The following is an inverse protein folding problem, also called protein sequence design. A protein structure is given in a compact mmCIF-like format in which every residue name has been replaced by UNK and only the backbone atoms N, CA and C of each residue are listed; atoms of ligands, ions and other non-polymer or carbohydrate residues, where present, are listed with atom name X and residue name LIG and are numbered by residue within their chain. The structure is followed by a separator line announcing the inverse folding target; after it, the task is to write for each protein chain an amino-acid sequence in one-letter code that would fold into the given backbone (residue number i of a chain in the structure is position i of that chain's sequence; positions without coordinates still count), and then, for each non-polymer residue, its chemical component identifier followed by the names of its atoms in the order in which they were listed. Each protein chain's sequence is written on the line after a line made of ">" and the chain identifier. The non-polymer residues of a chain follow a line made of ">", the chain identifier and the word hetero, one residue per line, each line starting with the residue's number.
data_IF_801207593608
#
_entry.id   IF_801207593608
#
_cell.length_a   1.000
_cell.length_b   1.000
_cell.length_c   1.000
_cell.angle_alpha   90.00
_cell.angle_beta   90.00
_cell.angle_gamma   90.00
#
_symmetry.space_group_name_H-M   'P 1'
#
loop_
_entity.id
_entity.type
_entity.pdbx_description
1 polymer ?
#
# COMPACT_ATOMS: atom_id res chain seq x y z
N UNK A 1 -2.28 44.36 -44.12
CA UNK A 1 -0.37 45.01 -44.69
C UNK A 1 0.13 44.66 -43.36
N UNK A 2 0.35 43.37 -42.98
CA UNK A 2 1.66 42.84 -43.26
C UNK A 2 2.88 43.47 -43.09
N UNK A 3 3.55 42.61 -41.93
CA UNK A 3 5.19 42.62 -41.97
C UNK A 3 5.50 41.08 -40.94
N UNK A 4 5.58 40.06 -41.67
CA UNK A 4 6.28 39.11 -41.33
C UNK A 4 7.90 39.13 -40.88
N UNK A 5 8.58 38.49 -40.29
CA UNK A 5 10.23 37.86 -40.43
C UNK A 5 11.21 38.51 -39.39
N UNK A 6 11.37 37.63 -38.48
CA UNK A 6 12.29 36.95 -38.87
C UNK A 6 13.31 36.48 -37.17
N UNK A 7 13.49 35.02 -37.34
CA UNK A 7 14.63 34.49 -36.32
C UNK A 7 14.70 33.30 -36.75
N UNK A 8 15.38 32.85 -37.23
CA UNK A 8 16.34 31.82 -37.54
C UNK A 8 17.73 31.89 -36.33
N UNK A 9 17.83 29.98 -36.26
CA UNK A 9 18.40 29.04 -36.86
C UNK A 9 19.91 29.37 -36.27
N UNK A 10 20.30 28.10 -34.96
CA UNK A 10 21.71 29.11 -34.54
C UNK A 10 21.58 26.59 -33.79
N UNK A 11 22.24 26.22 -35.13
CA UNK A 11 23.29 24.78 -35.21
C UNK A 11 24.40 25.36 -35.26
N UNK A 12 25.00 24.66 -34.15
CA UNK A 12 26.43 24.66 -34.25
C UNK A 12 27.47 23.12 -33.59
N UNK A 13 27.46 22.22 -34.29
CA UNK A 13 28.03 20.80 -34.36
C UNK A 13 29.48 21.65 -33.69
N UNK A 14 30.31 20.82 -32.81
CA UNK A 14 32.00 20.53 -32.97
C UNK A 14 32.12 19.15 -31.75
N UNK A 15 32.95 18.57 -32.57
CA UNK A 15 33.36 17.64 -32.51
C UNK A 15 34.95 17.64 -31.22
N UNK A 16 35.06 16.99 -30.22
CA UNK A 16 36.84 16.17 -30.35
C UNK A 16 36.25 15.99 -28.45
N UNK A 17 36.84 14.27 -27.96
CA UNK A 17 37.68 13.82 -28.41
C UNK A 17 39.15 13.96 -27.28
N UNK A 18 38.73 12.76 -26.21
CA UNK A 18 39.79 13.09 -25.30
C UNK A 18 39.44 11.60 -24.62
N UNK A 19 40.43 10.51 -24.69
CA UNK A 19 40.82 9.38 -24.07
C UNK A 19 41.15 9.41 -22.53
N UNK A 20 40.72 9.45 -21.40
CA UNK A 20 41.27 9.25 -20.54
C UNK A 20 41.31 7.69 -19.80
N UNK A 21 42.75 7.82 -19.58
CA UNK A 21 43.66 6.83 -18.90
C UNK A 21 42.73 6.43 -17.42
N UNK A 22 42.89 5.28 -17.10
CA UNK A 22 42.51 4.26 -15.62
C UNK A 22 43.99 4.39 -15.06
N UNK A 23 44.21 5.13 -13.98
CA UNK A 23 45.26 5.17 -13.05
C UNK A 23 44.55 4.06 -12.34
N UNK A 24 45.39 2.28 -12.44
CA UNK A 24 45.30 1.02 -11.26
C UNK A 24 46.20 1.75 -10.49
N UNK A 25 45.88 2.16 -9.24
CA UNK A 25 45.81 2.43 -8.02
C UNK A 25 46.44 1.05 -7.49
N UNK A 26 48.13 1.07 -6.93
CA UNK A 26 48.42 0.18 -6.29
C UNK A 26 48.25 -0.16 -4.75
N UNK A 27 47.56 -0.65 -4.75
CA UNK A 27 47.22 -1.03 -3.29
C UNK A 27 48.58 -1.94 -2.37
N UNK A 28 49.54 -1.04 -2.00
CA UNK A 28 50.51 -1.70 -0.90
C UNK A 28 49.92 -1.93 0.71
N UNK A 29 49.65 -3.02 0.99
CA UNK A 29 49.29 -3.62 2.14
C UNK A 29 51.02 -2.92 3.37
N UNK A 30 50.32 -2.36 4.33
CA UNK A 30 51.41 -2.25 5.77
C UNK A 30 50.34 -1.61 6.36
N UNK A 31 49.88 -1.77 7.67
CA UNK A 31 50.25 -1.74 8.70
C UNK A 31 49.63 -2.16 10.38
N UNK A 32 50.41 -3.21 10.80
CA UNK A 32 49.71 -3.56 12.07
C UNK A 32 50.05 -2.42 13.05
N UNK A 33 48.88 -2.35 13.64
CA UNK A 33 48.60 -1.54 15.05
C UNK A 33 48.25 -2.33 15.94
N UNK A 34 49.29 -2.27 17.41
CA UNK A 34 48.35 -3.28 18.21
C UNK A 34 47.96 -2.61 19.44
N UNK A 35 47.03 -3.55 20.43
CA UNK A 35 46.31 -3.06 21.47
C UNK A 35 46.85 -2.30 22.59
N UNK A 36 46.57 -1.84 23.08
CA UNK A 36 46.51 -0.82 24.42
C UNK A 36 45.57 -0.05 25.08
N UNK A 37 45.07 -1.04 26.36
CA UNK A 37 44.30 -0.78 27.36
C UNK A 37 44.24 0.50 27.79
N UNK A 38 43.18 0.90 28.24
CA UNK A 38 42.65 2.33 28.84
C UNK A 38 42.07 1.96 29.84
N UNK A 39 42.05 1.71 31.06
CA UNK A 39 41.40 2.10 32.55
C UNK A 39 40.25 2.90 32.22
N UNK A 40 39.47 1.85 33.37
CA UNK A 40 38.16 2.91 34.18
C UNK A 40 38.38 3.79 34.69
N UNK A 41 37.79 5.11 34.97
CA UNK A 41 37.72 6.39 35.64
C UNK A 41 36.51 6.14 35.96
N UNK A 42 36.57 7.11 37.78
CA UNK A 42 34.62 7.14 37.94
C UNK A 42 34.45 8.31 37.60
N UNK A 43 33.33 7.87 37.29
CA UNK A 43 32.82 10.36 36.81
C UNK A 43 32.09 10.26 37.86
N UNK A 44 32.50 11.69 38.53
CA UNK A 44 31.65 12.51 39.32
C UNK A 44 30.92 13.04 39.02
N UNK A 45 29.46 13.45 39.41
CA UNK A 45 28.69 14.19 38.97
C UNK A 45 29.22 16.37 39.22
N UNK A 46 28.98 17.04 38.29
CA UNK A 46 28.78 18.19 38.72
C UNK A 46 27.62 18.89 39.09
N UNK A 47 26.80 19.30 39.77
CA UNK A 47 26.20 20.16 40.26
C UNK A 47 26.15 21.29 39.66
N UNK A 48 25.61 22.05 38.48
CA UNK A 48 25.43 23.32 38.27
C UNK A 48 24.00 24.09 38.24
N UNK A 49 24.02 24.98 38.78
CA UNK A 49 22.85 25.71 39.26
C UNK A 49 22.44 26.24 37.91
N UNK A 50 20.82 26.26 37.87
CA UNK A 50 20.37 27.04 36.30
C UNK A 50 20.05 28.38 36.96
N UNK A 51 20.82 29.53 36.19
CA UNK A 51 20.31 30.75 36.27
C UNK A 51 19.27 31.12 35.28
N UNK A 52 18.23 31.80 35.93
CA UNK A 52 17.31 32.20 35.19
C UNK A 52 17.63 33.98 33.99
N UNK A 53 17.93 33.85 33.20
CA UNK A 53 17.64 34.88 32.03
C UNK A 53 16.64 34.79 31.02
N UNK A 54 16.21 35.96 31.22
CA UNK A 54 14.74 36.17 30.22
C UNK A 54 15.41 36.25 29.00
N UNK A 55 14.40 35.91 27.67
CA UNK A 55 14.68 36.86 26.72
C UNK A 55 13.20 36.90 25.98
N UNK A 56 13.43 37.51 25.03
CA UNK A 56 12.17 38.74 24.58
C UNK A 56 11.68 38.19 23.47
N UNK A 57 10.19 38.98 24.25
CA UNK A 57 8.98 39.11 23.24
C UNK A 57 9.57 39.64 21.75
N UNK A 58 8.80 38.38 20.83
CA UNK A 58 8.98 39.02 19.14
C UNK A 58 7.30 38.28 18.64
N UNK A 59 6.39 39.65 18.70
CA UNK A 59 5.05 39.12 17.70
C UNK A 59 5.85 39.55 16.44
N UNK A 60 5.58 38.30 15.64
CA UNK A 60 6.17 38.65 14.10
C UNK A 60 3.98 38.43 14.31
N UNK A 61 3.45 39.48 13.47
CA UNK A 61 2.54 39.65 13.03
C UNK A 61 2.59 38.83 11.25
N UNK A 62 1.40 38.08 11.38
CA UNK A 62 1.62 37.09 10.05
C UNK A 62 0.43 37.94 9.25
N UNK A 63 0.83 39.02 8.72
CA UNK A 63 -0.56 39.30 7.96
C UNK A 63 -0.41 38.40 6.36
N UNK A 64 -1.17 37.70 6.13
CA UNK A 64 -2.49 37.07 5.19
C UNK A 64 -2.64 37.80 4.42
N UNK A 65 -2.64 38.16 3.20
CA UNK A 65 -2.68 39.02 1.62
C UNK A 65 -3.67 37.45 1.07
N UNK A 66 -4.92 37.66 1.70
CA UNK A 66 -5.90 36.81 1.03
C UNK A 66 -6.17 37.91 -0.50
N UNK A 67 -5.78 36.96 -1.27
CA UNK A 67 -6.16 37.80 -2.67
C UNK A 67 -7.90 36.77 -3.08
N UNK A 68 -8.73 37.05 -2.84
CA UNK A 68 -9.79 36.23 -3.29
C UNK A 68 -9.51 36.43 -5.00
N UNK A 69 -9.22 35.59 -6.17
CA UNK A 69 -9.35 35.38 -7.02
C UNK A 69 -10.94 34.87 -7.17
N UNK A 70 -11.78 35.35 -8.05
CA UNK A 70 -13.26 35.11 -8.31
C UNK A 70 -12.96 34.54 -9.57
N UNK A 71 -12.99 33.13 -9.96
CA UNK A 71 -13.38 32.56 -10.82
C UNK A 71 -15.03 31.46 -10.92
N UNK A 72 -16.20 32.08 -10.58
CA UNK A 72 -16.73 31.25 -10.10
C UNK A 72 -17.92 31.94 -10.98
N UNK A 73 -18.30 31.27 -12.12
CA UNK A 73 -19.10 31.60 -12.88
C UNK A 73 -18.66 30.91 -14.24
N UNK A 74 -19.09 30.08 -14.58
CA UNK A 74 -19.60 29.15 -15.93
C UNK A 74 -20.10 27.95 -15.62
N UNK A 75 -19.89 26.58 -14.87
CA UNK A 75 -20.46 25.86 -15.07
C UNK A 75 -21.82 25.46 -14.36
N UNK A 76 -22.80 26.64 -14.76
CA UNK A 76 -24.39 26.42 -14.36
C UNK A 76 -25.43 25.59 -15.61
N UNK A 77 -25.21 25.17 -16.27
CA UNK A 77 -25.65 24.85 -17.58
C UNK A 77 -25.84 23.84 -18.11
N UNK A 78 -25.56 22.71 -17.38
CA UNK A 78 -25.39 20.88 -17.50
C UNK A 78 -26.33 20.22 -16.33
N UNK A 79 -26.55 20.55 -15.50
CA UNK A 79 -27.02 19.84 -14.31
C UNK A 79 -28.45 19.73 -14.72
N UNK A 80 -29.51 19.41 -15.64
CA UNK A 80 -30.91 19.47 -15.98
C UNK A 80 -31.41 18.57 -16.57
N UNK A 81 -30.04 17.65 -17.60
CA UNK A 81 -30.25 16.58 -19.01
C UNK A 81 -29.83 14.91 -17.76
N UNK A 82 -29.58 15.57 -16.95
CA UNK A 82 -29.31 13.96 -16.39
C UNK A 82 -30.00 13.21 -15.49
N UNK A 83 -31.47 13.70 -15.29
CA UNK A 83 -32.39 13.81 -14.58
C UNK A 83 -32.94 12.79 -14.90
N UNK A 84 -33.52 13.18 -15.97
CA UNK A 84 -34.66 12.70 -16.91
C UNK A 84 -34.28 11.47 -17.35
N UNK A 85 -33.25 11.22 -17.60
CA UNK A 85 -32.66 9.54 -18.37
C UNK A 85 -32.80 8.60 -16.78
N UNK A 86 -32.51 8.69 -15.73
CA UNK A 86 -33.01 7.77 -15.04
C UNK A 86 -34.55 7.09 -14.27
N UNK A 87 -34.89 8.34 -14.51
CA UNK A 87 -36.48 8.05 -13.95
C UNK A 87 -36.82 6.77 -15.20
N UNK A 88 -36.70 6.85 -16.82
CA UNK A 88 -36.87 6.00 -17.73
C UNK A 88 -36.45 4.83 -17.39
N UNK A 89 -35.51 4.03 -16.57
CA UNK A 89 -34.87 2.70 -16.42
C UNK A 89 -35.57 1.87 -15.12
N UNK A 90 -36.17 2.78 -14.40
CA UNK A 90 -36.78 2.16 -13.16
C UNK A 90 -38.79 1.71 -13.51
N UNK A 91 -38.76 1.75 -14.73
CA UNK A 91 -40.58 1.68 -14.67
C UNK A 91 -40.49 0.02 -15.68
N UNK A 92 -39.46 -0.91 -15.80
CA UNK A 92 -39.60 -1.86 -16.40
C UNK A 92 -39.47 -3.14 -15.68
N UNK A 93 -39.22 -3.20 -14.62
CA UNK A 93 -39.55 -4.54 -13.24
C UNK A 93 -41.05 -4.67 -12.78
N UNK A 94 -41.72 -5.16 -13.65
CA UNK A 94 -42.89 -5.68 -13.11
C UNK A 94 -42.18 -7.14 -12.56
N UNK A 95 -42.52 -7.50 -11.47
CA UNK A 95 -42.42 -8.87 -10.25
C UNK A 95 -43.36 -9.90 -11.31
N UNK A 96 -42.65 -10.83 -12.41
CA UNK A 96 -43.00 -11.64 -13.53
C UNK A 96 -44.09 -12.50 -12.14
N UNK A 97 -44.79 -12.20 -12.36
CA UNK A 97 -46.03 -13.52 -11.59
C UNK A 97 -45.53 -15.07 -11.32
N UNK A 98 -45.32 -15.54 -10.38
CA UNK A 98 -44.72 -16.88 -10.59
C UNK A 98 -46.18 -17.62 -10.77
N UNK A 99 -45.57 -17.89 -12.11
CA UNK A 99 -46.47 -19.19 -13.15
C UNK A 99 -46.70 -20.06 -12.13
N UNK A 100 -48.01 -21.03 -11.59
CA UNK A 100 -48.28 -21.46 -10.98
C UNK A 100 -48.28 -22.75 -11.40
N UNK A 101 -48.21 -22.60 -13.06
CA UNK A 101 -48.78 -23.91 -13.74
C UNK A 101 -47.01 -24.55 -14.45
N UNK A 102 -46.02 -24.11 -13.78
CA UNK A 102 -44.68 -24.94 -14.48
C UNK A 102 -45.23 -26.72 -14.20
N UNK A 103 -45.06 -27.50 -14.97
CA UNK A 103 -44.71 -28.80 -15.42
C UNK A 103 -44.09 -29.41 -14.57
N UNK A 104 -43.96 -30.43 -13.66
CA UNK A 104 -43.47 -31.24 -12.51
C UNK A 104 -41.83 -31.16 -13.58
N UNK A 105 -40.94 -30.98 -12.87
CA UNK A 105 -39.59 -30.88 -13.80
C UNK A 105 -39.37 -32.73 -14.30
N UNK A 106 -39.09 -33.15 -15.17
CA UNK A 106 -39.13 -34.17 -15.55
C UNK A 106 -38.32 -35.22 -15.01
N UNK A 107 -38.79 -35.99 -14.74
CA UNK A 107 -37.85 -36.81 -13.71
C UNK A 107 -36.74 -37.42 -14.06
N UNK A 108 -35.61 -36.92 -13.79
CA UNK A 108 -34.58 -36.93 -14.06
C UNK A 108 -33.83 -38.48 -13.92
N UNK A 109 -33.72 -38.77 -14.72
CA UNK A 109 -33.54 -40.55 -15.34
C UNK A 109 -32.12 -40.66 -14.71
N UNK A 110 -32.29 -40.83 -13.19
CA UNK A 110 -30.97 -41.35 -12.50
C UNK A 110 -29.82 -42.48 -12.83
N UNK A 111 -30.60 -43.16 -13.80
CA UNK A 111 -29.74 -44.32 -14.70
C UNK A 111 -28.67 -43.03 -15.25
N UNK A 112 -28.47 -42.52 -16.15
CA UNK A 112 -28.08 -41.78 -16.69
C UNK A 112 -26.75 -41.19 -16.28
N UNK A 113 -27.22 -40.48 -15.10
CA UNK A 113 -26.19 -39.46 -13.80
C UNK A 113 -25.51 -40.90 -13.47
N UNK A 114 -25.92 -42.01 -13.24
CA UNK A 114 -24.86 -43.35 -12.67
C UNK A 114 -24.22 -43.47 -13.93
N UNK A 115 -24.22 -43.89 -14.78
CA UNK A 115 -23.42 -44.01 -16.37
C UNK A 115 -22.46 -43.17 -16.47
N UNK A 116 -22.95 -41.88 -16.16
CA UNK A 116 -21.87 -40.88 -16.07
C UNK A 116 -20.66 -40.55 -15.28
N UNK A 117 -21.22 -41.11 -13.92
CA UNK A 117 -20.56 -41.35 -13.00
C UNK A 117 -19.13 -42.43 -12.99
N UNK A 118 -19.81 -43.16 -13.52
CA UNK A 118 -19.01 -45.08 -13.43
C UNK A 118 -17.92 -44.70 -14.73
N UNK A 119 -18.40 -44.00 -15.71
CA UNK A 119 -16.92 -43.90 -16.71
C UNK A 119 -16.43 -42.85 -16.65
N UNK A 120 -16.12 -41.70 -15.38
CA UNK A 120 -15.92 -41.02 -14.55
C UNK A 120 -14.36 -41.86 -14.11
N UNK A 121 -15.30 -42.86 -12.91
CA UNK A 121 -14.36 -43.24 -12.42
C UNK A 121 -13.32 -44.46 -13.24
N UNK A 122 -13.78 -45.06 -14.15
CA UNK A 122 -12.70 -45.50 -14.95
C UNK A 122 -11.98 -44.72 -15.80
N UNK A 123 -11.91 -43.37 -16.27
CA UNK A 123 -11.01 -42.21 -16.29
C UNK A 123 -9.85 -41.98 -15.43
N UNK A 124 -10.43 -41.60 -14.27
CA UNK A 124 -9.55 -41.79 -12.99
C UNK A 124 -8.48 -42.33 -12.59
N UNK A 125 -7.15 -42.07 -13.34
CA UNK A 125 -6.46 -42.82 -13.13
C UNK A 125 -5.72 -42.36 -11.30
N UNK A 126 -6.13 -41.89 -11.05
CA UNK A 126 -5.48 -41.72 -9.32
C UNK A 126 -6.91 -41.28 -8.67
N UNK A 127 -7.06 -41.64 -7.25
CA UNK A 127 -7.97 -41.00 -5.96
C UNK A 127 -7.83 -39.88 -6.01
N UNK A 128 -6.89 -39.05 -6.21
CA UNK A 128 -6.81 -37.98 -6.30
C UNK A 128 -7.54 -36.95 -7.56
N UNK A 129 -7.71 -37.29 -8.69
CA UNK A 129 -8.27 -36.88 -9.83
C UNK A 129 -9.98 -37.16 -9.73
N UNK A 130 -10.41 -37.87 -8.67
CA UNK A 130 -11.68 -38.33 -8.28
C UNK A 130 -12.03 -36.89 -7.82
N UNK A 131 -11.32 -36.64 -6.48
CA UNK A 131 -11.87 -35.64 -6.13
C UNK A 131 -11.70 -34.21 -6.61
N UNK A 132 -10.78 -34.53 -7.19
CA UNK A 132 -10.61 -33.04 -8.36
C UNK A 132 -11.82 -32.88 -9.49
N UNK A 133 -12.51 -34.04 -10.02
CA UNK A 133 -13.66 -34.00 -10.99
C UNK A 133 -14.65 -33.16 -9.87
N UNK A 134 -14.94 -33.69 -8.80
CA UNK A 134 -15.99 -33.08 -8.09
C UNK A 134 -16.02 -31.74 -6.93
N UNK A 135 -14.73 -31.13 -7.07
CA UNK A 135 -14.82 -29.46 -6.83
C UNK A 135 -15.41 -29.04 -7.95
N UNK A 136 -16.74 -28.29 -7.31
CA UNK A 136 -17.11 -27.30 -7.74
C UNK A 136 -16.66 -26.42 -8.15
N UNK A 137 -16.80 -25.81 -9.73
CA UNK A 137 -15.99 -25.08 -10.10
C UNK A 137 -15.78 -23.98 -9.19
N UNK A 138 -14.34 -22.55 -9.19
CA UNK A 138 -14.28 -21.57 -8.48
C UNK A 138 -15.04 -20.75 -8.83
N UNK A 139 -16.54 -20.79 -7.36
CA UNK A 139 -17.47 -19.91 -7.52
C UNK A 139 -17.51 -18.80 -7.65
N UNK A 140 -18.03 -18.60 -9.15
CA UNK A 140 -17.35 -16.83 -10.25
C UNK A 140 -17.33 -15.97 -8.54
N UNK A 141 -17.05 -14.52 -8.41
CA UNK A 141 -16.95 -13.79 -7.65
C UNK A 141 -18.22 -13.58 -7.33
N UNK A 142 -19.04 -13.53 -6.54
CA UNK A 142 -20.60 -13.20 -6.20
C UNK A 142 -20.74 -12.08 -6.87
N UNK A 143 -21.81 -11.77 -7.19
CA UNK A 143 -22.11 -10.86 -7.59
C UNK A 143 -22.06 -9.30 -6.83
N UNK A 144 -22.03 -9.59 -5.52
CA UNK A 144 -21.87 -8.38 -4.61
C UNK A 144 -20.37 -8.24 -4.64
N UNK A 145 -19.66 -8.89 -4.95
CA UNK A 145 -18.08 -8.50 -4.93
C UNK A 145 -18.16 -7.67 -6.34
N UNK A 146 -18.61 -8.13 -7.16
CA UNK A 146 -18.09 -7.56 -8.49
C UNK A 146 -18.94 -6.07 -8.76
N UNK A 147 -20.25 -6.14 -7.74
CA UNK A 147 -21.10 -4.45 -7.59
C UNK A 147 -20.00 -3.31 -6.90
N UNK A 148 -19.56 -4.16 -5.67
CA UNK A 148 -19.04 -3.40 -4.73
C UNK A 148 -16.95 -2.91 -5.78
N UNK A 149 -16.59 -3.62 -6.46
CA UNK A 149 -15.41 -3.56 -7.16
C UNK A 149 -15.75 -2.17 -8.22
N UNK A 150 -17.06 -2.27 -8.78
CA UNK A 150 -17.46 -1.16 -9.72
C UNK A 150 -17.37 0.36 -9.05
N UNK A 151 -18.19 -0.07 -7.86
CA UNK A 151 -18.29 0.98 -7.18
C UNK A 151 -17.19 1.66 -6.22
N UNK A 152 -16.46 0.85 -6.59
CA UNK A 152 -14.77 1.37 -5.62
C UNK A 152 -14.25 2.05 -6.51
N UNK A 153 -13.97 1.68 -7.92
CA UNK A 153 -13.19 1.74 -9.21
C UNK A 153 -13.70 3.56 -9.32
N UNK A 154 -15.35 3.47 -9.31
CA UNK A 154 -16.13 4.93 -9.09
C UNK A 154 -16.06 5.87 -8.31
N UNK A 155 -15.54 5.12 -7.09
CA UNK A 155 -14.98 6.43 -6.05
C UNK A 155 -13.92 6.91 -6.22
N UNK A 156 -12.98 5.80 -6.80
CA UNK A 156 -11.56 6.79 -6.89
C UNK A 156 -11.39 7.60 -8.33
N UNK A 157 -11.94 6.93 -9.07
CA UNK A 157 -12.16 8.09 -10.55
C UNK A 157 -12.46 9.22 -10.05
N UNK A 158 -13.82 9.53 -9.26
CA UNK A 158 -13.95 10.77 -8.69
C UNK A 158 -13.10 11.17 -7.74
N UNK A 159 -12.80 10.91 -7.03
CA UNK A 159 -11.99 11.48 -6.15
C UNK A 159 -10.31 11.91 -7.02
N UNK A 160 -10.27 10.76 -7.89
CA UNK A 160 -8.96 11.62 -9.12
C UNK A 160 -9.20 12.58 -9.79
N UNK A 161 -10.71 12.92 -10.11
CA UNK A 161 -11.04 13.80 -10.67
C UNK A 161 -10.60 15.08 -10.36
N UNK A 162 -11.06 15.19 -9.01
CA UNK A 162 -11.03 15.99 -7.76
C UNK A 162 -9.66 16.77 -7.76
N UNK A 163 -8.57 15.81 -7.84
CA UNK A 163 -7.57 16.04 -7.93
C UNK A 163 -6.36 16.80 -8.75
N UNK A 164 -7.70 16.84 -10.26
CA UNK A 164 -7.44 17.24 -11.45
C UNK A 164 -6.80 16.36 -12.18
N UNK A 165 -6.57 15.20 -12.21
CA UNK A 165 -6.27 13.69 -12.78
C UNK A 165 -7.05 13.26 -14.00
N UNK A 166 -6.53 13.50 -14.83
CA UNK A 166 -7.68 12.45 -16.33
C UNK A 166 -7.64 11.13 -15.41
N UNK A 167 -9.53 10.89 -15.95
CA UNK A 167 -10.20 9.78 -16.07
C UNK A 167 -9.46 8.71 -16.40
N UNK A 168 -9.20 8.79 -18.19
CA UNK A 168 -8.79 7.76 -18.72
C UNK A 168 -7.45 7.04 -17.81
N UNK A 169 -6.90 8.07 -17.53
CA UNK A 169 -5.31 7.41 -17.16
C UNK A 169 -5.40 6.12 -15.98
N UNK A 170 -6.76 6.78 -14.72
CA UNK A 170 -6.87 6.88 -14.06
C UNK A 170 -7.38 4.92 -13.67
N UNK A 171 -8.31 4.89 -14.77
CA UNK A 171 -9.32 3.79 -14.94
C UNK A 171 -8.08 2.95 -15.81
N UNK A 172 -7.22 3.28 -16.85
CA UNK A 172 -6.16 2.34 -17.67
C UNK A 172 -5.59 1.76 -16.46
N UNK A 173 -4.79 2.80 -15.47
CA UNK A 173 -4.07 2.19 -14.50
C UNK A 173 -4.30 1.46 -13.25
N UNK A 174 -5.57 2.12 -12.76
CA UNK A 174 -6.42 0.95 -11.86
C UNK A 174 -6.74 -0.70 -12.69
N UNK A 175 -7.07 -1.24 -14.11
CA UNK A 175 -6.24 -2.14 -14.97
C UNK A 175 -5.74 -2.21 -14.60
N UNK A 176 -4.13 -2.38 -15.18
CA UNK A 176 -2.75 -2.56 -14.73
C UNK A 176 -2.51 -2.83 -14.06
N UNK A 177 -2.61 -2.33 -12.33
CA UNK A 177 -2.11 -2.06 -11.25
C UNK A 177 -3.23 -3.63 -10.59
N UNK A 178 -4.47 -4.06 -10.95
CA UNK A 178 -5.00 -5.21 -10.49
C UNK A 178 -4.75 -6.42 -11.22
N UNK A 179 -4.20 -6.24 -12.82
CA UNK A 179 -3.15 -7.46 -13.00
C UNK A 179 -2.00 -7.16 -12.38
N UNK A 180 -1.39 -6.72 -11.88
CA UNK A 180 0.27 -6.22 -10.85
C UNK A 180 0.29 -6.77 -9.52
N UNK A 181 -0.72 -6.77 -9.14
CA UNK A 181 -1.66 -7.12 -7.89
C UNK A 181 -2.85 -7.24 -7.32
N UNK A 182 -3.12 -8.10 -7.69
CA UNK A 182 -4.77 -8.57 -7.74
C UNK A 182 -5.31 -8.59 -6.92
N UNK A 183 -6.45 -8.02 -6.37
CA UNK A 183 -7.32 -7.64 -5.32
C UNK A 183 -6.81 -6.52 -4.20
N UNK A 184 -5.65 -5.97 -4.54
CA UNK A 184 -5.06 -4.86 -3.85
C UNK A 184 -5.62 -3.88 -3.59
N UNK A 185 -6.61 -3.77 -4.40
CA UNK A 185 -8.20 -2.66 -4.21
C UNK A 185 -9.22 -2.54 -3.44
N UNK A 186 -8.77 -1.69 -2.14
CA UNK A 186 -9.81 -1.92 -1.22
C UNK A 186 -9.58 -0.23 -0.59
N UNK A 187 -11.16 0.11 -0.28
CA UNK A 187 -11.06 1.47 0.56
C UNK A 187 -10.94 1.60 1.76
N UNK A 188 -11.30 0.30 2.53
CA UNK A 188 -11.02 0.46 3.75
C UNK A 188 -9.56 0.47 4.34
N UNK A 189 -8.83 0.11 3.40
CA UNK A 189 -6.99 -0.10 3.82
C UNK A 189 -6.53 1.54 3.62
N UNK A 190 -7.04 1.91 2.32
CA UNK A 190 -6.63 3.20 2.12
C UNK A 190 -7.39 4.28 1.10
N UNK A 191 -7.52 6.01 1.54
CA UNK A 191 -8.50 6.71 0.85
C UNK A 191 -8.48 6.72 -0.62
N UNK A 192 -9.61 7.02 -1.32
CA UNK A 192 -10.06 6.90 -2.51
C UNK A 192 -8.78 8.18 -3.29
N UNK A 193 -8.40 9.06 -2.93
CA UNK A 193 -7.78 10.12 -3.13
C UNK A 193 -5.97 9.36 -3.58
N UNK A 194 -5.64 8.59 -2.43
CA UNK A 194 -4.32 7.82 -2.31
C UNK A 194 -4.31 7.00 -3.54
N UNK A 195 -5.49 6.00 -3.84
CA UNK A 195 -5.52 5.20 -4.58
C UNK A 195 -5.49 5.46 -5.94
N UNK A 196 -5.84 7.17 -6.56
CA UNK A 196 -5.95 7.52 -7.71
C UNK A 196 -4.59 8.42 -7.75
N UNK A 197 -3.75 8.77 -6.92
CA UNK A 197 -2.07 9.03 -7.17
C UNK A 197 -1.50 7.64 -7.50
N UNK A 198 -1.81 6.49 -6.77
CA UNK A 198 -0.90 5.70 -7.18
C UNK A 198 -1.23 5.00 -8.69
N UNK A 199 -2.66 5.16 -8.56
CA UNK A 199 -3.10 4.70 -10.41
C UNK A 199 -2.71 5.24 -11.19
N UNK A 200 -2.20 6.85 -11.03
CA UNK A 200 -1.46 7.62 -12.16
C UNK A 200 0.32 7.39 -11.91
N UNK A 201 0.96 6.60 -11.85
CA UNK A 201 1.81 5.76 -11.68
C UNK A 201 2.24 4.64 -11.62
N UNK A 202 1.59 4.04 -12.34
CA UNK A 202 1.88 2.35 -12.02
C UNK A 202 2.88 1.86 -12.60
N UNK A 203 4.32 2.50 -13.05
CA UNK A 203 5.59 2.09 -13.37
C UNK A 203 6.28 2.43 -12.27
N UNK A 204 6.18 3.71 -11.07
CA UNK A 204 6.51 3.81 -9.70
C UNK A 204 6.42 2.98 -9.00
N UNK A 205 4.29 2.10 -9.08
CA UNK A 205 4.31 1.23 -8.13
C UNK A 205 5.25 -0.05 -8.64
N UNK A 206 5.51 -0.65 -9.75
CA UNK A 206 6.11 -1.65 -10.28
C UNK A 206 7.79 -1.76 -9.90
N UNK A 207 8.23 -0.42 -9.70
CA UNK A 207 9.37 -0.20 -9.73
C UNK A 207 9.60 -0.61 -8.27
N UNK A 208 8.96 0.26 -7.26
CA UNK A 208 8.85 -0.06 -5.85
C UNK A 208 8.44 -1.62 -5.36
N UNK A 209 7.62 -2.37 -5.84
CA UNK A 209 7.36 -3.67 -6.02
C UNK A 209 8.58 -4.75 -5.94
N UNK A 210 9.57 -4.26 -7.37
CA UNK A 210 10.78 -4.92 -7.32
C UNK A 210 11.81 -4.46 -6.27
N UNK A 211 11.94 -2.99 -5.81
CA UNK A 211 12.63 -2.78 -4.92
C UNK A 211 12.42 -3.63 -3.56
N UNK A 212 10.93 -3.50 -3.04
CA UNK A 212 10.78 -3.97 -2.05
C UNK A 212 11.14 -5.87 -1.61
N UNK A 213 11.05 -6.55 -3.14
CA UNK A 213 11.30 -7.58 -3.16
C UNK A 213 12.90 -8.22 -3.11
N UNK A 214 13.63 -6.76 -3.85
CA UNK A 214 15.13 -6.65 -3.34
C UNK A 214 15.85 -6.96 -2.01
N UNK A 215 15.15 -5.65 -1.60
CA UNK A 215 15.16 -5.95 0.33
C UNK A 215 14.63 -6.94 1.40
N UNK A 216 13.75 -7.51 0.76
CA UNK A 216 12.96 -8.73 1.60
C UNK A 216 12.77 -10.08 0.55
N UNK A 217 14.22 -10.60 0.54
CA UNK A 217 14.24 -11.89 -0.64
C UNK A 217 13.17 -13.06 -0.38
N UNK A 218 12.95 -13.20 0.80
CA UNK A 218 12.65 -14.08 1.19
C UNK A 218 10.99 -13.92 1.75
N UNK A 219 10.49 -12.49 2.09
CA UNK A 219 9.18 -12.44 2.17
C UNK A 219 8.19 -12.47 1.09
N UNK A 220 7.10 -12.76 1.32
CA UNK A 220 5.98 -12.55 0.28
C UNK A 220 5.53 -11.08 0.29
N UNK A 221 6.01 -10.26 -0.17
CA UNK A 221 5.82 -8.71 -0.84
C UNK A 221 3.80 -8.67 -0.94
N UNK A 222 3.55 -9.79 -1.92
CA UNK A 222 2.25 -9.39 -1.66
C UNK A 222 1.51 -9.35 -0.89
N UNK A 223 1.82 -10.51 -0.12
CA UNK A 223 0.95 -10.35 1.30
C UNK A 223 0.89 -8.75 1.85
N UNK A 224 2.11 -8.43 2.22
CA UNK A 224 2.77 -7.03 3.00
C UNK A 224 1.95 -6.09 2.34
N UNK A 225 1.72 -5.93 0.95
CA UNK A 225 1.83 -4.84 0.27
C UNK A 225 -0.01 -4.46 0.47
N UNK A 226 -0.66 -5.67 0.22
CA UNK A 226 -1.54 -6.13 0.29
C UNK A 226 -2.14 -5.28 1.73
N UNK A 227 -1.79 -5.79 3.04
CA UNK A 227 -2.11 -5.75 4.20
C UNK A 227 -1.59 -4.02 4.48
N UNK A 228 -0.76 -3.69 3.58
CA UNK A 228 0.23 -2.11 4.01
C UNK A 228 -0.13 -1.44 2.22
N UNK A 229 -0.81 -1.22 1.93
CA UNK A 229 -1.10 -0.39 0.47
C UNK A 229 -0.50 1.01 0.72
N UNK A 230 -0.32 1.57 2.11
CA UNK A 230 0.16 3.11 1.68
C UNK A 230 1.80 2.92 1.83
N UNK A 231 2.22 1.93 1.70
CA UNK A 231 3.67 1.62 1.22
C UNK A 231 3.96 2.08 -0.17
N UNK A 232 2.99 1.93 -0.88
CA UNK A 232 3.13 2.45 -2.47
C UNK A 232 3.49 3.90 -2.68
N UNK A 233 2.95 4.71 -1.49
CA UNK A 233 2.87 6.21 -1.54
C UNK A 233 4.40 6.78 -0.82
N UNK A 234 4.92 5.60 -0.47
CA UNK A 234 6.58 5.94 -0.33
C UNK A 234 7.07 6.61 -1.51
N UNK A 235 8.05 7.05 -0.98
CA UNK A 235 9.34 7.38 -1.95
C UNK A 235 10.18 5.96 -2.04
N UNK A 236 11.12 5.66 -3.36
CA UNK A 236 11.51 4.94 -3.38
C UNK A 236 12.80 4.79 -1.97
N UNK A 237 13.58 5.66 -2.21
CA UNK A 237 14.38 6.34 -0.72
C UNK A 237 14.42 6.07 0.33
N UNK A 238 13.02 6.47 0.49
CA UNK A 238 12.22 6.08 2.09
C UNK A 238 12.52 4.57 2.40
N UNK A 239 11.53 3.93 1.53
CA UNK A 239 11.63 2.49 1.85
C UNK A 239 12.72 1.85 1.87
N UNK A 240 14.26 2.43 0.97
CA UNK A 240 15.28 1.40 1.42
C UNK A 240 15.63 2.14 2.89
N UNK A 241 15.86 3.34 3.41
CA UNK A 241 16.15 3.81 4.77
C UNK A 241 15.33 3.02 6.00
N UNK A 242 14.23 2.95 5.28
CA UNK A 242 13.38 2.11 6.12
C UNK A 242 13.45 0.65 6.60
N UNK A 243 13.53 0.11 5.38
CA UNK A 243 14.37 -1.36 5.44
C UNK A 243 15.63 -0.77 6.32
N UNK A 244 16.52 -0.61 5.96
CA UNK A 244 17.64 -0.86 5.97
C UNK A 244 17.60 -1.02 8.41
N UNK A 245 16.78 0.23 8.37
CA UNK A 245 16.55 0.28 10.03
C UNK A 245 16.00 -0.70 10.06
N UNK A 246 14.98 -1.43 10.09
CA UNK A 246 14.39 -2.45 10.24
C UNK A 246 15.61 -3.81 10.39
N UNK A 247 15.80 -4.43 9.19
CA UNK A 247 16.84 -4.92 9.15
C UNK A 247 17.53 -5.06 10.16
N UNK A 248 18.29 -3.71 10.64
CA UNK A 248 19.18 -3.71 11.77
C UNK A 248 18.77 -3.43 13.10
N UNK A 249 17.37 -3.26 13.26
CA UNK A 249 16.78 -3.76 14.63
C UNK A 249 16.63 -5.68 14.27
N UNK A 250 16.27 -6.27 13.55
CA UNK A 250 16.24 -7.32 13.78
C UNK A 250 17.15 -8.18 13.02
N UNK A 251 18.54 -7.75 13.50
CA UNK A 251 19.43 -8.25 12.90
C UNK A 251 20.18 -9.48 13.57
N UNK A 252 19.08 -10.04 14.77
CA UNK A 252 19.53 -10.93 15.75
C UNK A 252 19.00 -12.02 15.68
N UNK A 253 17.29 -10.97 14.51
CA UNK A 253 16.66 -12.23 14.16
C UNK A 253 17.44 -13.14 13.13
N UNK A 254 17.36 -14.91 12.90
CA UNK A 254 17.63 -15.54 11.99
C UNK A 254 16.94 -15.79 10.79
N UNK A 255 15.71 -15.15 10.93
CA UNK A 255 14.90 -15.39 9.88
C UNK A 255 13.97 -13.73 9.64
N UNK A 256 14.41 -12.58 9.51
CA UNK A 256 13.87 -11.43 10.05
C UNK A 256 12.53 -10.91 8.89
N UNK A 257 12.51 -11.65 7.67
CA UNK A 257 11.29 -11.68 6.68
C UNK A 257 10.25 -12.37 7.18
N UNK A 258 10.27 -13.54 7.55
CA UNK A 258 9.50 -14.38 8.56
C UNK A 258 8.44 -13.53 9.31
N UNK A 259 9.15 -12.61 10.32
CA UNK A 259 8.37 -12.34 11.27
C UNK A 259 7.40 -10.79 10.20
N UNK A 260 8.78 -10.01 9.22
CA UNK A 260 7.63 -9.53 8.51
C UNK A 260 6.28 -9.62 7.59
N UNK A 261 6.55 -10.77 7.15
CA UNK A 261 5.21 -11.59 6.47
C UNK A 261 4.50 -12.11 6.98
N UNK A 262 4.70 -12.30 8.57
CA UNK A 262 3.43 -12.46 9.82
C UNK A 262 2.77 -11.27 10.02
N UNK A 263 3.68 -10.56 10.25
CA UNK A 263 2.91 -9.17 10.74
C UNK A 263 3.06 -7.84 9.94
N UNK A 264 3.06 -7.11 9.28
CA UNK A 264 3.09 -6.20 8.00
C UNK A 264 3.27 -5.43 8.84
N UNK A 265 2.08 -5.08 9.66
CA UNK A 265 2.63 -3.55 10.16
C UNK A 265 3.88 -3.37 11.18
N UNK A 266 4.88 -4.19 11.15
CA UNK A 266 6.32 -3.93 11.26
C UNK A 266 6.68 -3.36 10.43
N UNK A 267 6.13 -3.56 9.27
CA UNK A 267 7.43 -2.63 8.11
C UNK A 267 7.40 -1.45 8.13
N UNK A 268 7.01 -0.83 9.55
CA UNK A 268 7.34 0.85 10.10
C UNK A 268 8.44 0.87 11.09
N UNK A 269 9.83 1.60 11.29
CA UNK A 269 10.78 1.14 11.57
C UNK A 269 10.38 1.38 13.65
N UNK A 270 9.17 2.35 13.17
CA UNK A 270 8.93 3.53 14.57
C UNK A 270 8.05 2.14 15.17
N UNK A 271 7.02 2.09 14.45
CA UNK A 271 6.41 1.10 15.38
C UNK A 271 6.76 -0.60 15.67
N UNK A 272 7.75 -0.98 14.79
CA UNK A 272 8.97 -1.92 15.12
C UNK A 272 9.55 -1.80 16.67
N UNK A 273 10.12 -0.56 16.47
CA UNK A 273 11.08 -0.37 17.64
C UNK A 273 9.88 -0.22 19.17
N UNK A 274 9.11 0.56 18.76
CA UNK A 274 7.92 0.50 19.97
C UNK A 274 7.89 -1.03 20.40
N UNK A 275 6.85 -1.55 19.75
CA UNK A 275 6.56 -3.27 19.79
C UNK A 275 7.68 -3.54 20.30
N UNK A 276 9.24 -4.10 20.12
CA UNK A 276 10.18 -4.14 20.80
C UNK A 276 10.10 -3.55 22.42
N UNK A 277 10.23 -2.74 22.27
CA UNK A 277 10.43 -1.98 23.92
C UNK A 277 9.33 -2.46 24.69
N UNK A 278 7.98 -2.57 24.40
CA UNK A 278 6.81 -3.31 24.77
C UNK A 278 7.08 -4.60 25.08
N UNK A 279 7.46 -5.35 24.41
CA UNK A 279 7.63 -6.70 24.48
C UNK A 279 9.30 -7.07 25.39
N UNK A 280 10.13 -6.22 25.72
CA UNK A 280 10.89 -5.97 26.49
C UNK A 280 10.95 -5.75 27.99
N UNK A 281 9.71 -4.75 27.82
CA UNK A 281 8.91 -4.38 29.33
C UNK A 281 8.03 -5.75 29.83
N UNK A 282 7.20 -5.90 28.86
CA UNK A 282 6.09 -7.15 29.59
C UNK A 282 6.68 -8.94 29.50
N UNK A 283 8.37 -8.71 28.90
CA UNK A 283 8.75 -10.18 29.54
C UNK A 283 10.73 -10.22 29.36
N UNK A 284 10.65 -9.18 30.88
CA UNK A 284 12.02 -8.95 31.28
C UNK A 284 12.86 -10.46 31.76
N UNK A 285 14.04 -10.41 30.67
CA UNK A 285 14.96 -11.43 31.07
C UNK A 285 15.08 -12.15 29.70
N UNK A 286 13.70 -12.02 28.82
CA UNK A 286 13.81 -12.61 27.26
C UNK A 286 14.21 -11.71 26.26
N UNK A 287 15.20 -12.31 25.16
CA UNK A 287 15.29 -11.60 23.79
C UNK A 287 13.90 -11.36 23.51
N UNK A 288 13.43 -9.97 23.14
CA UNK A 288 12.12 -9.73 22.60
C UNK A 288 12.35 -10.01 21.40
N UNK A 289 13.25 -10.25 19.94
CA UNK A 289 13.39 -10.57 18.96
C UNK A 289 13.04 -11.61 18.84
N UNK A 290 13.93 -12.58 19.30
CA UNK A 290 13.76 -14.01 19.93
C UNK A 290 12.39 -14.57 20.12
N UNK A 291 11.69 -13.46 20.92
CA UNK A 291 10.57 -14.02 21.72
C UNK A 291 9.55 -13.60 20.26
N UNK A 292 9.51 -12.52 19.63
CA UNK A 292 8.73 -12.18 17.89
C UNK A 292 9.04 -12.96 16.89
N UNK A 293 9.60 -14.27 16.85
CA UNK A 293 10.33 -14.72 15.98
C UNK A 293 9.29 -15.96 16.44
N UNK A 294 9.36 -16.94 17.52
CA UNK A 294 8.67 -17.84 18.35
C UNK A 294 7.28 -17.69 18.21
N UNK A 295 6.59 -16.53 18.13
CA UNK A 295 5.41 -15.81 18.20
C UNK A 295 5.12 -14.44 17.69
N UNK A 296 4.77 -14.68 16.24
CA UNK A 296 4.90 -13.36 15.73
C UNK A 296 3.34 -12.98 16.26
N UNK A 297 2.15 -14.06 16.39
CA UNK A 297 0.73 -13.24 16.84
C UNK A 297 0.93 -12.96 18.40
N UNK A 298 1.55 -12.62 19.31
CA UNK A 298 1.94 -11.93 20.27
C UNK A 298 1.28 -10.37 20.34
N UNK A 299 2.16 -10.21 19.11
CA UNK A 299 2.02 -8.58 18.82
C UNK A 299 0.06 -8.24 18.90
N UNK A 300 -0.85 -9.61 18.24
CA UNK A 300 -2.04 -8.99 17.93
C UNK A 300 -2.76 -9.34 19.01
N UNK A 301 -2.43 -9.87 20.04
CA UNK A 301 -2.49 -10.70 21.93
C UNK A 301 -2.63 -9.11 22.31
N UNK A 302 -1.23 -8.55 22.61
CA UNK A 302 -1.00 -7.55 23.23
C UNK A 302 -1.44 -6.07 23.14
N UNK A 303 -2.36 -6.27 22.17
CA UNK A 303 -3.47 -5.06 21.72
C UNK A 303 -2.26 -3.92 21.14
N UNK A 304 -2.04 -4.25 20.18
CA UNK A 304 -1.14 -3.20 19.42
C UNK A 304 -1.34 -2.03 19.45
N UNK A 305 -0.79 -0.97 19.98
CA UNK A 305 -0.56 0.38 20.17
C UNK A 305 -1.01 0.92 18.85
N UNK A 306 -0.26 0.34 17.41
CA UNK A 306 -0.75 0.37 16.16
C UNK A 306 -2.18 0.98 15.83
N UNK A 307 -3.47 0.12 16.36
CA UNK A 307 -4.67 -0.03 16.57
C UNK A 307 -4.95 1.59 16.75
N UNK A 308 -4.63 1.96 18.09
CA UNK A 308 -4.90 3.18 18.68
C UNK A 308 -4.87 4.40 17.77
N UNK A 309 -4.93 4.89 16.75
CA UNK A 309 -4.92 5.53 15.40
C UNK A 309 -6.23 5.51 15.00
N UNK A 310 -6.94 4.37 15.07
CA UNK A 310 -8.02 4.26 14.97
C UNK A 310 -9.29 4.75 15.61
N UNK A 311 -8.85 4.65 17.02
CA UNK A 311 -9.48 4.94 18.24
C UNK A 311 -9.71 6.65 18.57
N UNK A 312 -8.43 7.33 18.24
CA UNK A 312 -8.64 8.68 18.28
C UNK A 312 -9.54 9.30 17.95
N UNK A 313 -10.90 8.97 16.88
CA UNK A 313 -11.55 9.42 16.00
C UNK A 313 -12.90 9.93 16.99
N UNK A 314 -13.02 8.74 18.23
CA UNK A 314 -14.24 8.65 19.50
C UNK A 314 -13.79 10.19 20.43
N UNK A 315 -12.58 10.72 20.72
CA UNK A 315 -12.73 11.71 21.87
C UNK A 315 -13.58 13.34 20.89
N UNK A 316 -13.84 13.72 20.11
CA UNK A 316 -14.59 14.46 19.66
C UNK A 316 -16.21 15.05 20.14
N UNK A 317 -16.89 13.94 20.20
CA UNK A 317 -18.35 13.99 20.52
C UNK A 317 -18.57 14.33 21.56
N UNK A 318 -18.20 14.67 22.93
CA UNK A 318 -18.75 14.48 24.54
C UNK A 318 -18.65 15.37 24.79
N UNK A 319 -18.55 16.62 24.88
CA UNK A 319 -18.95 18.24 25.39
C UNK A 319 -19.36 19.79 24.94
N UNK A 320 -20.72 19.13 24.48
CA UNK A 320 -21.12 20.50 24.00
C UNK A 320 -22.42 20.85 25.02
N UNK A 321 -22.11 21.25 26.43
CA UNK A 321 -22.94 21.71 27.15
C UNK A 321 -22.98 23.65 26.81
#
# INVERSE_FOLDING_TARGET
>A
MSLAQACRGCSKTTSRGTSSSIPIGHFTVDHLCPISNLVRGPVTAPNGCFNSAGAPSSRRSWRTNITCNNSASQNALTTVEISAREQEAARTLEPASADVNAPPPPATDSSALRANMQSRYEQAYSMSQLYAAERPPPIPPSEHERRRRVKDIQEVVDAGRRKGLQEDVIRSGLTQMDALLPGVLSLHRMKPSDWATVASDVNGVAEKVILLKSLYPTADIFKIVFKKPKLLLLTTKRLEQDAAQIMRLLSSAPNPCAILESTPDLVDPLSLSRCLANLAATFPGQDPVGLLQRHPDILTNLGSEAAVELTAEYGELSTKD
#
